data_IF_284961683627
#
_entry.id   IF_284961683627
#
_cell.length_a   1.000
_cell.length_b   1.000
_cell.length_c   1.000
_cell.angle_alpha   90.00
_cell.angle_beta   90.00
_cell.angle_gamma   90.00
#
_symmetry.space_group_name_H-M   'P 1'
#
loop_
_entity.id
_entity.type
_entity.pdbx_description
1 polymer ?
#
# COMPACT_ATOMS: atom_id res chain seq x y z
N UNK A 1 -34.44 41.84 -87.90
CA UNK A 1 -32.92 40.53 -87.27
C UNK A 1 -33.04 40.98 -85.48
N UNK A 2 -33.11 42.29 -84.98
CA UNK A 2 -32.13 42.43 -83.68
C UNK A 2 -33.17 42.29 -82.74
N UNK A 3 -34.24 41.57 -82.80
CA UNK A 3 -34.90 41.19 -81.46
C UNK A 3 -34.55 39.83 -80.38
N UNK A 4 -34.38 38.88 -81.69
CA UNK A 4 -33.48 37.67 -80.97
C UNK A 4 -32.43 37.60 -80.59
N UNK A 5 -31.50 39.07 -81.00
CA UNK A 5 -30.10 39.23 -80.22
C UNK A 5 -29.99 39.28 -79.25
N UNK A 6 -31.45 40.30 -79.22
CA UNK A 6 -31.27 41.12 -77.67
C UNK A 6 -31.70 40.44 -76.43
N UNK A 7 -33.11 39.35 -76.95
CA UNK A 7 -33.30 37.69 -76.10
C UNK A 7 -32.19 37.19 -75.51
N UNK A 8 -31.79 36.66 -76.74
CA UNK A 8 -30.31 35.94 -76.05
C UNK A 8 -29.36 36.37 -75.58
N UNK A 9 -28.56 37.50 -75.56
CA UNK A 9 -27.96 38.21 -74.47
C UNK A 9 -28.18 38.30 -73.17
N UNK A 10 -29.86 39.03 -73.23
CA UNK A 10 -30.12 39.42 -71.82
C UNK A 10 -29.94 37.69 -71.26
N UNK A 11 -30.81 36.70 -71.76
CA UNK A 11 -30.67 35.47 -71.00
C UNK A 11 -29.56 34.83 -71.13
N UNK A 12 -28.15 35.01 -71.84
CA UNK A 12 -27.23 34.72 -71.88
C UNK A 12 -26.17 35.42 -70.64
N UNK A 13 -26.92 36.47 -70.30
CA UNK A 13 -26.45 37.33 -68.48
C UNK A 13 -27.14 36.63 -67.45
N UNK A 14 -28.22 36.19 -67.67
CA UNK A 14 -28.64 35.80 -66.65
C UNK A 14 -28.13 34.43 -66.29
N UNK A 15 -27.90 33.56 -67.36
CA UNK A 15 -27.68 32.28 -67.27
C UNK A 15 -26.16 32.03 -66.52
N UNK A 16 -25.45 33.50 -67.09
CA UNK A 16 -24.07 33.37 -66.35
C UNK A 16 -24.03 33.64 -65.08
N UNK A 17 -24.77 34.45 -64.59
CA UNK A 17 -25.10 34.94 -63.06
C UNK A 17 -25.50 33.83 -62.09
N UNK A 18 -26.56 33.38 -62.69
CA UNK A 18 -27.05 32.12 -62.02
C UNK A 18 -25.75 30.95 -61.73
N UNK A 19 -25.11 30.62 -62.94
CA UNK A 19 -24.08 29.83 -62.79
C UNK A 19 -22.35 30.15 -61.69
N UNK A 20 -22.57 31.48 -61.99
CA UNK A 20 -21.79 32.21 -60.90
C UNK A 20 -22.33 31.98 -59.46
N UNK A 21 -23.64 32.53 -59.27
CA UNK A 21 -23.96 32.13 -57.89
C UNK A 21 -24.17 30.72 -57.44
N UNK A 22 -24.20 29.25 -58.41
CA UNK A 22 -24.23 27.74 -57.83
C UNK A 22 -22.96 27.76 -57.59
N UNK A 23 -21.42 28.04 -58.27
CA UNK A 23 -20.03 28.24 -58.32
C UNK A 23 -20.02 28.45 -56.71
N UNK A 24 -20.31 30.09 -56.90
CA UNK A 24 -19.73 30.33 -55.42
C UNK A 24 -20.42 30.09 -54.01
N UNK A 25 -22.00 28.99 -54.23
CA UNK A 25 -21.94 28.52 -53.28
C UNK A 25 -21.75 26.99 -52.82
N UNK A 26 -21.56 26.31 -54.25
CA UNK A 26 -20.75 24.80 -54.35
C UNK A 26 -19.15 25.24 -53.72
N UNK A 27 -18.68 26.12 -53.85
CA UNK A 27 -17.22 26.39 -53.43
C UNK A 27 -17.46 26.95 -51.99
N UNK A 28 -18.71 27.47 -51.42
CA UNK A 28 -18.55 27.77 -50.03
C UNK A 28 -19.35 26.92 -48.98
N UNK A 29 -20.14 25.85 -49.79
CA UNK A 29 -20.41 24.83 -48.88
C UNK A 29 -19.31 23.74 -49.16
N UNK A 30 -18.44 23.60 -49.59
CA UNK A 30 -17.48 22.79 -50.09
C UNK A 30 -16.17 22.99 -48.45
N UNK A 31 -16.09 24.76 -48.66
CA UNK A 31 -15.15 24.91 -48.12
C UNK A 31 -15.56 24.93 -46.40
N UNK A 32 -17.12 24.66 -46.10
CA UNK A 32 -17.39 24.92 -44.91
C UNK A 32 -17.33 23.37 -44.38
N UNK A 33 -17.53 22.39 -45.12
CA UNK A 33 -17.33 21.29 -44.88
C UNK A 33 -15.79 20.87 -44.85
N UNK A 34 -14.95 21.65 -45.21
CA UNK A 34 -13.83 21.31 -45.11
C UNK A 34 -13.10 21.50 -43.60
N UNK A 35 -13.43 22.75 -43.88
CA UNK A 35 -13.29 23.54 -42.42
C UNK A 35 -13.68 23.09 -41.02
N UNK A 36 -14.90 22.31 -41.45
CA UNK A 36 -15.84 21.18 -40.46
C UNK A 36 -14.74 20.25 -40.13
N UNK A 37 -14.62 19.79 -40.79
CA UNK A 37 -13.72 18.46 -40.74
C UNK A 37 -12.12 18.46 -40.10
N UNK A 38 -11.81 19.49 -40.06
CA UNK A 38 -10.65 20.15 -39.69
C UNK A 38 -10.20 20.21 -38.39
N UNK A 39 -11.53 21.08 -38.29
CA UNK A 39 -11.94 21.81 -36.85
C UNK A 39 -12.33 20.78 -35.69
N UNK A 40 -12.79 19.05 -36.29
CA UNK A 40 -13.59 17.98 -35.58
C UNK A 40 -12.19 17.18 -35.46
N UNK A 41 -11.42 17.19 -36.24
CA UNK A 41 -9.71 16.08 -36.25
C UNK A 41 -9.35 16.65 -34.98
N UNK A 42 -9.21 18.28 -34.84
CA UNK A 42 -8.17 19.26 -34.15
C UNK A 42 -8.75 18.74 -33.11
N UNK A 43 -10.24 18.88 -32.59
CA UNK A 43 -10.56 18.49 -31.35
C UNK A 43 -10.29 17.61 -30.54
N UNK A 44 -10.78 16.14 -31.71
CA UNK A 44 -10.65 14.62 -31.32
C UNK A 44 -8.76 14.66 -30.75
N UNK A 45 -8.18 14.89 -31.65
CA UNK A 45 -6.73 14.89 -31.11
C UNK A 45 -6.37 15.58 -29.92
N UNK A 46 -6.94 16.75 -29.66
CA UNK A 46 -6.89 17.55 -28.29
C UNK A 46 -7.53 16.67 -27.28
N UNK A 47 -8.55 16.13 -27.37
CA UNK A 47 -9.61 14.97 -26.49
C UNK A 47 -8.18 13.73 -26.38
N UNK A 48 -7.71 12.81 -27.01
CA UNK A 48 -6.97 11.66 -27.25
C UNK A 48 -5.32 12.02 -26.63
N UNK A 49 -5.33 13.17 -26.81
CA UNK A 49 -3.90 13.54 -25.58
C UNK A 49 -4.16 13.30 -24.10
N UNK A 50 -5.33 13.40 -23.98
CA UNK A 50 -5.78 13.76 -22.28
C UNK A 50 -5.27 12.29 -21.74
N UNK A 51 -6.30 11.47 -22.83
CA UNK A 51 -6.14 9.99 -22.79
C UNK A 51 -4.95 8.96 -22.97
N UNK A 52 -3.92 9.77 -22.51
CA UNK A 52 -2.47 9.18 -22.90
C UNK A 52 -1.88 8.51 -21.17
N UNK A 53 -1.72 7.75 -21.32
CA UNK A 53 -0.70 6.98 -19.70
C UNK A 53 0.49 7.20 -20.72
N UNK A 54 1.34 8.34 -19.20
CA UNK A 54 2.46 8.74 -19.39
C UNK A 54 3.52 8.19 -18.93
N UNK A 55 3.55 7.40 -18.00
CA UNK A 55 4.32 6.30 -17.05
C UNK A 55 3.55 5.13 -16.48
N UNK A 56 4.03 3.48 -15.74
CA UNK A 56 3.84 2.91 -15.29
C UNK A 56 3.41 3.78 -13.69
N UNK A 57 2.80 2.85 -12.93
CA UNK A 57 2.16 3.25 -11.72
C UNK A 57 3.76 3.62 -10.84
N UNK A 58 3.61 4.15 -10.10
CA UNK A 58 4.94 4.80 -8.81
C UNK A 58 4.76 3.92 -7.91
N UNK A 59 5.43 3.25 -7.54
CA UNK A 59 6.10 2.44 -6.07
C UNK A 59 7.09 2.95 -5.08
N UNK A 60 6.60 4.81 -5.02
CA UNK A 60 7.46 5.50 -3.81
C UNK A 60 7.07 5.18 -2.35
N UNK A 61 5.69 4.50 -2.15
CA UNK A 61 5.43 4.21 -1.29
C UNK A 61 5.61 2.44 -0.67
N UNK A 62 5.63 2.00 0.44
CA UNK A 62 6.38 0.91 0.49
C UNK A 62 5.07 0.29 1.82
N UNK A 63 4.94 -1.50 1.58
CA UNK A 63 4.32 -2.09 3.05
C UNK A 63 2.79 -1.84 2.33
N UNK A 64 1.61 -2.47 3.32
CA UNK A 64 0.61 -2.70 2.83
C UNK A 64 -0.70 -1.24 2.51
N UNK A 65 0.37 -0.09 2.85
CA UNK A 65 -0.59 0.81 2.31
C UNK A 65 0.55 1.58 0.73
N UNK A 66 1.17 1.39 0.91
CA UNK A 66 1.61 1.93 -0.51
C UNK A 66 0.90 0.27 -1.75
N UNK A 67 0.78 -0.76 -1.36
CA UNK A 67 0.25 -2.00 -2.13
C UNK A 67 -1.56 -1.09 -2.60
N UNK A 68 -2.07 -0.49 -1.59
CA UNK A 68 -3.42 0.01 -2.15
C UNK A 68 -3.81 1.40 -2.72
N UNK A 69 -2.59 1.99 -2.62
CA UNK A 69 -2.17 3.46 -3.69
C UNK A 69 -1.78 2.95 -4.95
N UNK A 70 -1.02 1.84 -4.76
CA UNK A 70 -0.43 1.80 -6.15
C UNK A 70 -1.94 0.94 -7.65
N UNK A 71 -3.04 -0.25 -6.33
CA UNK A 71 -3.90 -0.66 -7.18
C UNK A 71 -5.67 0.53 -7.47
N UNK A 72 -5.40 1.84 -6.92
CA UNK A 72 -5.76 2.90 -7.19
C UNK A 72 -5.19 3.80 -8.50
N UNK A 73 -3.70 3.91 -8.34
CA UNK A 73 -3.43 3.93 -9.34
C UNK A 73 -3.62 3.08 -10.61
N UNK A 74 -3.61 2.05 -10.78
CA UNK A 74 -3.49 0.98 -11.98
C UNK A 74 -5.04 1.12 -12.46
N UNK A 75 -6.15 1.06 -11.63
CA UNK A 75 -7.41 1.21 -11.99
C UNK A 75 -7.69 2.58 -12.82
N UNK A 76 -6.96 3.72 -12.33
CA UNK A 76 -7.26 5.17 -13.06
C UNK A 76 -6.49 5.05 -14.66
N UNK A 77 -5.32 4.27 -14.86
CA UNK A 77 -4.79 3.81 -15.84
C UNK A 77 -5.88 2.92 -16.71
N UNK A 78 -6.27 1.75 -15.97
CA UNK A 78 -7.45 1.07 -16.92
C UNK A 78 -8.62 1.63 -17.33
N UNK A 79 -9.21 3.01 -16.42
CA UNK A 79 -10.24 3.13 -17.00
C UNK A 79 -9.68 4.95 -18.18
N UNK A 80 -8.56 5.16 -18.12
CA UNK A 80 -7.99 5.90 -18.99
C UNK A 80 -7.96 4.87 -20.36
N UNK A 81 -7.65 3.88 -20.34
CA UNK A 81 -7.58 3.28 -21.66
C UNK A 81 -9.07 2.66 -21.94
N UNK A 82 -9.99 2.37 -21.42
CA UNK A 82 -11.22 1.94 -21.44
C UNK A 82 -12.14 3.65 -22.31
N UNK A 83 -11.89 4.35 -21.62
CA UNK A 83 -12.44 5.37 -21.95
C UNK A 83 -11.59 6.21 -23.48
N UNK A 84 -10.23 5.47 -24.41
CA UNK A 84 -9.83 5.31 -25.38
C UNK A 84 -10.22 4.47 -26.06
N UNK A 85 -10.60 3.59 -25.36
CA UNK A 85 -11.28 2.64 -25.90
C UNK A 85 -12.77 2.85 -26.93
N UNK A 86 -13.51 3.43 -26.38
CA UNK A 86 -14.70 4.54 -26.60
C UNK A 86 -15.12 5.30 -27.07
N UNK A 87 -13.88 6.23 -27.58
CA UNK A 87 -13.93 7.35 -28.28
C UNK A 87 -13.97 7.11 -29.72
N UNK A 88 -15.19 7.61 -30.19
CA UNK A 88 -15.66 7.69 -31.44
C UNK A 88 -14.47 8.50 -32.72
N UNK A 89 -14.52 7.84 -33.72
CA UNK A 89 -13.20 8.31 -34.43
C UNK A 89 -13.96 8.74 -35.65
N UNK A 90 -13.61 9.80 -37.01
CA UNK A 90 -14.06 10.13 -38.03
C UNK A 90 -13.56 9.34 -39.17
N UNK A 91 -14.20 8.34 -40.07
CA UNK A 91 -13.88 7.83 -40.58
C UNK A 91 -12.82 8.64 -42.12
N UNK A 92 -12.86 9.52 -42.27
CA UNK A 92 -12.23 10.52 -43.30
C UNK A 92 -11.09 10.82 -42.96
N UNK A 93 -10.30 10.92 -41.91
CA UNK A 93 -9.54 11.59 -41.18
C UNK A 93 -8.45 10.11 -40.48
N UNK A 94 -7.49 10.72 -40.07
CA UNK A 94 -6.38 10.10 -39.51
C UNK A 94 -6.38 9.32 -37.90
N UNK A 95 -7.68 10.00 -37.45
CA UNK A 95 -8.07 9.47 -36.43
C UNK A 95 -7.85 8.23 -35.66
N UNK A 96 -8.11 7.03 -36.80
CA UNK A 96 -7.65 5.54 -36.86
C UNK A 96 -6.88 5.23 -36.13
N UNK A 97 -5.49 5.90 -36.87
CA UNK A 97 -4.35 5.31 -37.00
C UNK A 97 -3.62 6.01 -35.39
N UNK A 98 -4.47 7.10 -34.96
CA UNK A 98 -3.79 7.76 -33.74
C UNK A 98 -4.74 7.42 -32.67
N UNK A 99 -5.27 6.98 -32.71
CA UNK A 99 -5.98 5.79 -31.53
C UNK A 99 -5.78 4.73 -31.61
N UNK A 100 -5.00 3.91 -33.03
CA UNK A 100 -5.24 2.96 -32.29
C UNK A 100 -3.18 3.01 -32.36
N UNK A 101 -2.54 3.71 -32.38
CA UNK A 101 -1.29 4.07 -31.95
C UNK A 101 -1.23 4.20 -30.58
N UNK A 102 -1.87 4.88 -29.57
CA UNK A 102 -2.21 5.47 -27.65
C UNK A 102 -3.06 4.12 -27.53
N UNK A 103 -3.14 3.38 -28.09
CA UNK A 103 -4.09 2.13 -27.13
C UNK A 103 -2.77 1.07 -27.31
N UNK A 104 -2.31 1.23 -28.18
CA UNK A 104 -1.07 0.12 -28.39
C UNK A 104 -0.23 0.72 -27.03
N UNK A 105 0.26 2.09 -27.10
CA UNK A 105 1.17 2.73 -26.09
C UNK A 105 0.62 2.66 -24.67
N UNK A 106 -0.47 2.71 -24.31
CA UNK A 106 -1.26 2.31 -23.09
C UNK A 106 -1.05 0.95 -22.86
N UNK A 107 -1.52 0.32 -23.48
CA UNK A 107 -2.02 -1.22 -23.21
C UNK A 107 -0.27 -1.60 -22.71
N UNK A 108 1.29 -0.68 -23.38
CA UNK A 108 1.99 -1.30 -22.91
C UNK A 108 2.32 -0.96 -21.37
N UNK A 109 1.63 -0.02 -21.38
CA UNK A 109 2.49 0.96 -20.10
C UNK A 109 1.30 0.49 -19.07
N UNK A 110 -0.14 -0.37 -19.39
CA UNK A 110 -0.52 -1.06 -18.10
C UNK A 110 0.03 -2.48 -18.10
N UNK A 111 0.09 -3.14 -18.73
CA UNK A 111 1.05 -4.81 -18.92
C UNK A 111 2.31 -4.18 -18.13
N UNK A 112 2.72 -3.35 -17.75
CA UNK A 112 4.47 -2.70 -17.07
C UNK A 112 3.45 -2.37 -15.44
N UNK A 113 2.91 -1.93 -15.55
CA UNK A 113 1.91 -1.07 -14.21
C UNK A 113 1.35 -2.44 -13.62
N UNK A 114 0.93 -3.28 -13.98
CA UNK A 114 0.11 -4.98 -13.72
C UNK A 114 1.23 -5.56 -12.83
N UNK A 115 2.56 -5.54 -13.91
CA UNK A 115 3.66 -6.38 -13.31
C UNK A 115 4.36 -5.70 -12.04
N UNK A 116 4.26 -4.49 -11.79
CA UNK A 116 5.08 -3.62 -10.05
C UNK A 116 4.20 -4.04 -9.51
N UNK A 117 3.26 -3.55 -9.90
CA UNK A 117 1.93 -4.13 -8.77
C UNK A 117 2.08 -5.33 -8.35
N UNK A 118 1.91 -6.47 -8.90
CA UNK A 118 2.55 -7.61 -8.15
C UNK A 118 3.71 -8.43 -7.55
N UNK A 119 4.56 -7.39 -8.04
CA UNK A 119 5.67 -7.87 -7.45
C UNK A 119 5.86 -6.88 -5.98
N UNK A 120 5.77 -5.77 -6.20
CA UNK A 120 5.44 -5.33 -5.03
C UNK A 120 4.20 -5.46 -3.69
N UNK A 121 2.98 -6.20 -4.14
CA UNK A 121 2.05 -7.57 -2.96
C UNK A 121 2.89 -8.32 -2.53
N UNK A 122 3.80 -9.17 -3.42
CA UNK A 122 4.65 -9.89 -2.90
C UNK A 122 5.53 -9.56 -1.74
N UNK A 123 6.03 -8.41 -2.28
CA UNK A 123 7.10 -7.66 -1.06
C UNK A 123 6.64 -7.71 0.04
N UNK A 124 5.23 -6.54 -0.24
CA UNK A 124 4.80 -6.24 0.99
C UNK A 124 4.02 -7.74 1.85
N UNK A 125 4.04 -8.42 1.60
CA UNK A 125 3.33 -10.54 1.83
C UNK A 125 4.25 -10.56 2.64
N UNK A 126 5.59 -10.69 2.07
CA UNK A 126 7.07 -10.99 2.24
C UNK A 126 7.18 -10.11 4.28
N UNK A 127 7.31 -9.34 3.71
CA UNK A 127 7.43 -8.49 4.48
C UNK A 127 6.45 -8.38 5.89
N UNK A 128 5.30 -8.67 5.51
CA UNK A 128 4.25 -8.55 6.94
C UNK A 128 4.17 -10.12 7.64
N UNK A 129 4.84 -11.02 6.60
CA UNK A 129 4.76 -12.64 7.18
C UNK A 129 5.60 -12.67 8.16
N UNK A 130 7.37 -11.88 7.85
CA UNK A 130 8.26 -11.77 8.48
C UNK A 130 7.89 -11.22 10.11
N UNK A 131 7.08 -10.29 9.73
CA UNK A 131 7.09 -9.18 11.18
C UNK A 131 6.19 -9.73 12.11
N UNK A 132 5.36 -10.58 11.25
CA UNK A 132 3.86 -11.43 12.55
C UNK A 132 4.82 -12.64 13.01
N UNK A 133 5.66 -13.20 12.35
CA UNK A 133 6.77 -13.96 12.85
C UNK A 133 7.59 -14.16 14.03
N UNK A 134 8.02 -12.53 13.74
CA UNK A 134 9.09 -12.26 14.97
C UNK A 134 7.90 -11.49 16.29
N UNK A 135 6.85 -10.74 16.02
CA UNK A 135 5.90 -10.60 16.42
C UNK A 135 5.41 -12.18 17.61
N UNK A 136 5.01 -13.62 16.83
CA UNK A 136 4.68 -14.17 17.38
C UNK A 136 5.78 -14.81 18.37
N UNK A 137 7.30 -14.83 18.24
CA UNK A 137 8.35 -15.22 18.64
C UNK A 137 8.13 -14.28 20.21
N UNK A 138 8.41 -13.02 19.94
CA UNK A 138 8.51 -12.23 21.35
C UNK A 138 7.22 -12.79 22.36
N UNK A 139 5.95 -12.97 21.39
CA UNK A 139 4.52 -12.85 22.50
C UNK A 139 5.06 -14.34 23.12
N UNK A 140 5.96 -15.47 22.37
CA UNK A 140 6.23 -16.54 23.37
C UNK A 140 7.16 -16.64 24.27
N UNK A 141 8.28 -15.89 23.60
CA UNK A 141 9.33 -15.54 24.93
C UNK A 141 8.62 -14.60 26.18
N UNK A 142 7.83 -13.56 26.27
CA UNK A 142 7.42 -13.08 26.88
C UNK A 142 6.41 -13.84 27.81
N UNK A 143 5.56 -14.76 27.18
CA UNK A 143 4.50 -15.41 27.85
C UNK A 143 6.26 -16.70 28.82
N UNK A 144 6.34 -16.74 28.23
CA UNK A 144 7.87 -18.06 28.91
C UNK A 144 8.46 -17.23 29.87
N UNK A 145 8.69 -15.75 29.81
CA UNK A 145 9.27 -15.21 31.52
C UNK A 145 8.42 -14.94 32.14
N UNK A 146 6.71 -14.89 31.96
CA UNK A 146 5.49 -14.52 32.37
C UNK A 146 5.39 -16.00 33.48
N UNK A 147 5.71 -16.87 32.72
CA UNK A 147 5.67 -18.43 33.53
C UNK A 147 6.57 -18.06 34.54
N UNK A 148 7.75 -18.32 34.14
CA UNK A 148 9.15 -18.68 34.94
C UNK A 148 8.65 -17.68 36.15
N UNK A 149 8.54 -16.58 36.29
CA UNK A 149 8.12 -15.09 37.04
C UNK A 149 7.10 -15.98 37.86
N UNK A 150 6.15 -15.99 37.43
CA UNK A 150 5.16 -16.90 37.92
C UNK A 150 5.38 -18.13 39.15
N UNK A 151 6.25 -19.12 38.28
CA UNK A 151 6.71 -20.20 39.16
C UNK A 151 7.68 -19.35 40.40
N UNK A 152 8.71 -18.85 40.04
CA UNK A 152 9.78 -18.03 41.12
C UNK A 152 8.76 -17.66 42.29
N UNK A 153 7.55 -16.93 42.28
CA UNK A 153 6.33 -16.51 42.83
C UNK A 153 6.26 -17.09 43.78
N UNK A 154 5.39 -18.10 43.43
CA UNK A 154 4.96 -19.54 44.10
C UNK A 154 6.07 -19.97 44.92
N UNK A 155 7.61 -20.25 44.19
CA UNK A 155 8.56 -20.73 45.54
C UNK A 155 8.73 -19.96 46.73
N UNK A 156 9.07 -18.27 46.39
CA UNK A 156 8.95 -17.43 47.28
C UNK A 156 8.03 -17.51 48.23
N UNK A 157 6.71 -17.47 48.08
CA UNK A 157 5.58 -17.65 49.19
C UNK A 157 5.18 -18.45 49.57
N UNK A 158 5.66 -19.72 49.32
CA UNK A 158 6.00 -20.83 49.79
C UNK A 158 7.24 -21.07 50.65
N UNK A 159 8.05 -20.24 51.00
CA UNK A 159 9.15 -20.02 51.38
C UNK A 159 8.51 -18.99 52.63
N UNK A 160 7.67 -18.45 53.23
CA UNK A 160 7.40 -17.18 53.86
C UNK A 160 6.53 -18.13 54.58
N UNK A 161 6.64 -18.79 55.62
CA UNK A 161 6.61 -19.57 56.56
C UNK A 161 7.28 -19.46 57.95
N UNK A 162 6.34 -18.85 58.77
CA UNK A 162 6.84 -17.96 60.17
C UNK A 162 7.07 -19.22 61.37
N UNK A 163 7.90 -20.12 60.76
CA UNK A 163 8.19 -21.04 61.89
C UNK A 163 10.19 -21.15 61.96
N UNK A 164 10.39 -21.81 62.76
CA UNK A 164 11.72 -21.98 63.41
C UNK A 164 12.38 -22.50 62.71
N UNK A 165 13.46 -22.08 61.95
CA UNK A 165 14.06 -22.61 60.41
C UNK A 165 15.44 -23.84 61.71
N UNK A 166 15.53 -24.49 60.42
CA UNK A 166 16.09 -25.76 61.04
C UNK A 166 17.30 -26.71 59.59
N UNK A 167 18.28 -26.87 60.29
CA UNK A 167 18.84 -27.44 58.70
C UNK A 167 18.65 -28.39 57.78
N UNK A 168 17.44 -29.18 57.86
CA UNK A 168 16.31 -29.53 57.20
C UNK A 168 15.81 -28.37 56.15
N UNK A 169 15.85 -27.54 56.69
CA UNK A 169 15.30 -26.18 55.25
C UNK A 169 16.39 -25.67 54.65
N UNK A 170 17.97 -25.70 54.41
CA UNK A 170 18.60 -25.01 53.68
C UNK A 170 18.17 -25.26 51.89
N UNK A 171 17.73 -26.22 52.14
CA UNK A 171 18.06 -26.91 50.34
C UNK A 171 16.57 -25.86 50.25
N UNK A 172 15.15 -25.74 50.79
CA UNK A 172 14.26 -24.64 50.50
C UNK A 172 14.61 -23.43 49.96
N UNK A 173 15.18 -22.43 51.39
CA UNK A 173 15.75 -21.57 51.29
C UNK A 173 16.55 -21.05 50.10
N UNK A 174 17.89 -21.94 49.58
CA UNK A 174 18.41 -21.66 48.65
C UNK A 174 17.81 -21.65 47.51
N UNK A 175 16.59 -22.51 46.85
CA UNK A 175 15.58 -22.49 46.15
C UNK A 175 14.91 -21.46 45.82
N UNK A 176 14.98 -21.01 47.14
CA UNK A 176 13.98 -19.41 47.13
C UNK A 176 15.23 -18.27 46.99
N UNK A 177 16.48 -18.31 47.24
CA UNK A 177 17.90 -17.54 46.55
C UNK A 177 17.82 -17.63 45.38
N UNK A 178 17.70 -18.69 44.59
CA UNK A 178 17.47 -18.81 43.16
C UNK A 178 16.29 -18.62 42.50
N UNK A 179 15.08 -19.02 43.14
CA UNK A 179 13.81 -18.38 42.59
C UNK A 179 13.77 -16.64 42.12
N UNK A 180 13.91 -15.99 43.44
CA UNK A 180 13.93 -14.43 43.39
C UNK A 180 15.02 -13.84 42.18
N UNK A 181 16.21 -14.89 41.15
CA UNK A 181 16.61 -13.84 40.70
C UNK A 181 15.92 -14.21 39.20
N UNK A 182 14.85 -14.75 39.04
CA UNK A 182 14.55 -15.26 38.12
C UNK A 182 13.31 -14.18 38.45
N UNK A 183 12.81 -13.21 39.26
CA UNK A 183 11.69 -12.44 39.12
C UNK A 183 12.70 -10.74 38.88
N UNK A 184 12.06 -10.22 37.65
CA UNK A 184 12.18 -8.81 37.16
C UNK A 184 12.37 -7.74 38.46
N UNK A 185 13.53 -6.73 38.20
CA UNK A 185 13.26 -5.20 38.96
C UNK A 185 12.22 -4.67 38.47
N UNK A 186 11.70 -4.97 37.75
CA UNK A 186 10.66 -3.91 37.14
C UNK A 186 8.82 -4.67 37.68
N UNK A 187 9.22 -5.40 38.10
CA UNK A 187 7.78 -6.54 38.74
C UNK A 187 7.37 -5.54 39.51
N UNK A 188 6.04 -5.54 39.94
CA UNK A 188 5.04 -4.68 40.32
C UNK A 188 5.19 -4.86 42.05
N UNK A 189 5.44 -6.46 41.81
CA UNK A 189 5.55 -7.12 43.38
C UNK A 189 7.05 -7.20 43.92
N UNK A 190 8.15 -6.95 42.60
CA UNK A 190 9.83 -6.75 43.23
C UNK A 190 9.79 -6.54 44.66
N UNK A 191 9.36 -5.76 45.34
CA UNK A 191 9.68 -4.83 46.63
C UNK A 191 9.15 -5.87 48.08
N UNK A 192 8.47 -6.58 47.76
CA UNK A 192 7.82 -7.68 48.32
C UNK A 192 8.59 -8.81 48.41
N UNK A 193 9.26 -8.87 47.36
CA UNK A 193 9.96 -10.62 47.25
C UNK A 193 11.54 -9.98 47.62
N UNK A 194 12.30 -8.69 47.33
CA UNK A 194 13.33 -8.36 47.72
C UNK A 194 13.13 -8.71 49.23
N UNK A 195 11.99 -8.34 49.94
CA UNK A 195 12.13 -8.10 51.42
C UNK A 195 11.94 -10.07 51.76
N UNK A 196 11.05 -10.86 50.87
CA UNK A 196 11.38 -11.94 51.30
C UNK A 196 12.88 -12.66 51.25
N UNK A 197 13.21 -12.16 50.20
CA UNK A 197 14.55 -12.33 49.80
C UNK A 197 15.83 -12.18 50.78
N UNK A 198 15.79 -11.22 51.23
CA UNK A 198 17.03 -10.78 52.78
C UNK A 198 16.26 -11.33 53.72
N UNK A 199 14.95 -11.72 54.10
CA UNK A 199 14.55 -12.32 55.32
C UNK A 199 15.26 -13.55 55.40
N UNK A 200 15.46 -14.15 53.86
CA UNK A 200 15.62 -16.10 53.72
C UNK A 200 17.20 -16.00 53.72
N UNK A 201 17.72 -14.73 53.37
CA UNK A 201 19.40 -14.76 53.75
C UNK A 201 19.51 -14.44 55.41
N UNK A 202 18.66 -13.82 55.53
CA UNK A 202 19.30 -13.77 57.84
C UNK A 202 18.86 -15.38 57.78
N UNK A 203 17.94 -15.97 57.95
CA UNK A 203 17.60 -17.20 58.41
C UNK A 203 18.44 -17.98 58.19
N UNK A 204 19.48 -18.29 56.44
CA UNK A 204 20.63 -19.12 56.11
C UNK A 204 21.76 -19.11 57.31
N UNK A 205 22.09 -17.40 57.43
CA UNK A 205 22.90 -17.11 58.19
C UNK A 205 22.80 -17.30 59.50
N UNK A 206 21.75 -17.51 60.35
CA UNK A 206 21.15 -17.81 61.08
C UNK A 206 21.58 -19.25 61.40
N UNK A 207 21.20 -19.96 60.90
CA UNK A 207 21.32 -21.88 60.58
C UNK A 207 22.93 -21.77 60.91
N UNK A 208 23.49 -21.29 59.95
CA UNK A 208 25.08 -21.69 60.01
C UNK A 208 25.89 -21.47 61.02
N UNK A 209 25.20 -20.31 61.85
CA UNK A 209 25.82 -19.89 63.09
C UNK A 209 25.52 -20.46 64.13
N UNK A 210 24.18 -21.24 63.97
CA UNK A 210 23.78 -22.14 64.95
C UNK A 210 24.81 -23.61 64.89
N UNK A 211 25.31 -24.01 63.28
CA UNK A 211 26.07 -25.01 63.37
C UNK A 211 27.41 -24.91 63.87
N UNK A 212 28.10 -23.59 63.76
CA UNK A 212 29.19 -23.45 64.07
C UNK A 212 28.94 -23.85 65.57
N UNK A 213 27.91 -23.05 66.58
CA UNK A 213 28.16 -23.07 68.20
C UNK A 213 28.00 -24.80 68.22
N UNK A 214 27.92 -25.15 67.56
CA UNK A 214 27.24 -27.01 67.96
C UNK A 214 28.72 -27.52 67.46
N UNK A 215 29.41 -27.27 66.60
CA UNK A 215 30.79 -28.34 66.01
C UNK A 215 31.41 -27.62 66.94
N UNK A 216 31.67 -26.57 67.78
CA UNK A 216 32.63 -26.14 68.98
C UNK A 216 32.89 -26.29 69.88
N UNK A 217 31.67 -26.74 70.45
CA UNK A 217 30.99 -27.56 72.03
C UNK A 217 31.32 -28.72 71.86
#
# INVERSE_FOLDING_TARGET
MFKSYYWLLEHARTILIVLGIILLTASSTLSEGRIKRLRDHSAYEKEIATLKIQAPISTQQKGVAGTKDLEVQLKNQQQTQDTLSDVHTNPYNDDKASKAHLLKQNQKVLTTSQKRLKIQQAVASAEQKALDAQIAKQHKLQAQREQQTAAAKKVMDQLFVGDVVTEGNMSKLNQGLQAYKQIPSNDSEHSHYAFIYKAIKTQIKIVEQMRKFQNEN
#
